data_IF_898307127654
#
_entry.id   IF_898307127654
#
_cell.length_a   1.000
_cell.length_b   1.000
_cell.length_c   1.000
_cell.angle_alpha   90.00
_cell.angle_beta   90.00
_cell.angle_gamma   90.00
#
_symmetry.space_group_name_H-M   'P 1'
#
loop_
_entity.id
_entity.type
_entity.pdbx_description
1 polymer ?
#
# COMPACT_ATOMS: atom_id res chain seq x y z
N UNK A 1 0.87 13.92 0.12
CA UNK A 1 -0.01 14.19 1.57
C UNK A 1 -0.01 12.68 2.03
N UNK A 2 0.10 12.33 2.89
CA UNK A 2 -0.68 11.30 4.44
C UNK A 2 -1.86 11.09 4.08
N UNK A 3 -2.83 10.63 3.38
CA UNK A 3 -4.32 10.64 3.26
C UNK A 3 -5.01 9.74 4.55
N UNK A 4 -5.82 10.02 5.23
CA UNK A 4 -6.56 9.24 6.86
C UNK A 4 -7.93 9.52 6.46
N UNK A 5 -8.02 9.22 5.56
CA UNK A 5 -9.44 9.70 5.55
C UNK A 5 -10.33 8.36 4.75
N UNK A 6 -10.46 7.23 5.35
CA UNK A 6 -10.94 5.64 4.38
C UNK A 6 -9.96 4.98 4.71
N UNK A 7 -10.59 3.51 4.41
CA UNK A 7 -9.27 1.97 4.07
C UNK A 7 -8.75 2.08 2.92
N UNK A 8 -8.77 2.95 2.18
CA UNK A 8 -7.66 2.47 0.83
C UNK A 8 -6.80 2.87 0.81
N UNK A 9 -5.66 2.46 0.37
CA UNK A 9 -4.20 2.93 0.26
C UNK A 9 -3.31 3.12 1.42
N UNK A 10 -3.71 2.54 2.68
CA UNK A 10 -3.28 2.82 3.89
C UNK A 10 -1.80 2.45 3.98
N UNK A 11 -1.38 1.37 3.21
CA UNK A 11 -0.04 0.58 3.35
C UNK A 11 0.87 1.41 2.40
N UNK A 12 0.48 2.06 1.71
CA UNK A 12 1.46 3.54 0.78
C UNK A 12 1.80 4.01 1.98
N UNK A 13 1.15 4.34 3.30
CA UNK A 13 0.86 5.69 4.37
C UNK A 13 2.35 4.83 5.17
N UNK A 14 1.85 3.77 5.65
CA UNK A 14 2.69 3.25 6.48
C UNK A 14 4.31 2.62 6.22
N UNK A 15 4.29 2.13 5.01
CA UNK A 15 5.57 2.29 4.03
C UNK A 15 6.30 3.76 3.57
N UNK A 16 5.67 4.31 3.37
CA UNK A 16 6.80 5.99 3.41
C UNK A 16 6.87 6.36 4.53
N UNK A 17 6.11 6.30 5.91
CA UNK A 17 6.74 6.58 7.17
C UNK A 17 7.82 5.59 7.72
N UNK A 18 7.37 4.25 7.67
CA UNK A 18 8.89 3.09 7.85
C UNK A 18 10.05 3.38 7.14
N UNK A 19 9.22 3.99 5.64
CA UNK A 19 11.12 4.01 5.38
C UNK A 19 11.83 5.13 5.51
N UNK A 20 11.67 6.29 6.05
CA UNK A 20 12.13 7.69 6.06
C UNK A 20 13.18 7.72 6.67
N UNK A 21 13.10 6.67 8.06
CA UNK A 21 14.22 6.23 8.95
C UNK A 21 14.44 4.61 9.21
N UNK A 22 14.12 3.81 8.32
CA UNK A 22 14.44 2.63 8.28
C UNK A 22 13.62 1.67 9.02
N UNK A 23 12.55 2.36 9.50
CA UNK A 23 11.72 1.40 10.35
C UNK A 23 11.08 0.07 10.11
N UNK A 24 9.76 -0.13 10.78
CA UNK A 24 9.19 -1.31 10.36
C UNK A 24 7.56 -1.64 10.75
N UNK A 25 6.65 -2.41 10.36
CA UNK A 25 5.27 -2.09 10.69
C UNK A 25 5.28 -3.26 11.73
N UNK A 26 6.11 -4.26 11.05
CA UNK A 26 6.12 -5.61 12.02
C UNK A 26 7.05 -5.61 12.17
N UNK A 27 7.63 -7.01 13.32
CA UNK A 27 9.08 -7.34 13.44
C UNK A 27 9.14 -8.43 12.30
N UNK A 28 10.37 -8.79 12.15
CA UNK A 28 10.83 -9.77 11.10
C UNK A 28 9.80 -11.14 10.78
N UNK A 29 9.00 -11.51 11.96
CA UNK A 29 8.59 -12.79 11.54
C UNK A 29 7.13 -12.52 11.65
N UNK A 30 6.71 -11.24 11.75
CA UNK A 30 5.48 -11.00 11.17
C UNK A 30 4.53 -11.66 12.41
N UNK A 31 4.89 -11.61 14.01
CA UNK A 31 4.16 -11.71 14.50
C UNK A 31 3.84 -10.72 15.85
N UNK A 32 4.05 -9.52 15.66
CA UNK A 32 3.69 -8.30 16.19
C UNK A 32 4.02 -7.02 15.48
N UNK A 33 3.33 -5.81 15.71
CA UNK A 33 3.70 -4.48 15.23
C UNK A 33 4.89 -3.98 16.11
N UNK A 34 5.40 -2.93 15.25
CA UNK A 34 6.32 -2.47 16.14
C UNK A 34 6.38 -1.19 16.00
N UNK A 35 5.53 -0.50 15.47
CA UNK A 35 5.01 1.02 15.17
C UNK A 35 5.53 2.15 16.06
N UNK A 36 5.93 1.67 17.17
CA UNK A 36 6.72 2.31 18.04
C UNK A 36 8.48 2.44 18.56
N UNK A 37 8.72 1.40 17.18
CA UNK A 37 10.42 1.29 16.89
C UNK A 37 10.69 3.22 17.01
N UNK A 38 11.75 3.84 17.58
CA UNK A 38 12.18 5.09 17.47
C UNK A 38 12.36 5.33 15.68
N UNK A 39 12.81 4.62 14.90
CA UNK A 39 12.82 4.56 13.88
C UNK A 39 12.18 5.08 12.91
N UNK A 40 10.09 4.01 13.65
CA UNK A 40 8.99 4.46 13.07
C UNK A 40 8.28 6.00 13.64
N UNK A 41 8.46 5.54 14.70
CA UNK A 41 8.50 7.24 15.69
C UNK A 41 8.78 8.27 14.63
N UNK A 42 10.19 8.65 14.11
CA UNK A 42 11.04 9.39 13.66
C UNK A 42 10.59 9.96 12.23
N UNK A 43 10.04 9.10 11.46
CA UNK A 43 9.46 8.69 10.36
C UNK A 43 8.07 9.72 10.30
N UNK A 44 7.23 9.33 11.49
CA UNK A 44 5.81 10.63 11.26
C UNK A 44 6.00 11.63 11.81
N UNK A 45 7.37 11.91 12.95
CA UNK A 45 7.51 13.08 13.30
C UNK A 45 8.20 14.02 12.33
N UNK A 46 8.93 13.50 11.07
CA UNK A 46 9.02 14.12 10.15
C UNK A 46 8.17 14.08 8.94
N UNK A 47 6.83 13.23 8.60
CA UNK A 47 6.05 13.86 7.93
C UNK A 47 5.06 14.64 8.73
N UNK A 48 5.10 14.81 9.95
CA UNK A 48 4.08 15.46 10.83
C UNK A 48 4.85 17.05 10.66
N UNK A 49 6.06 17.43 10.29
CA UNK A 49 6.79 18.72 10.55
C UNK A 49 6.73 19.14 9.39
N UNK A 50 6.64 18.09 7.93
CA UNK A 50 6.64 18.32 6.51
C UNK A 50 5.13 19.09 6.18
N UNK A 51 4.19 18.42 6.99
CA UNK A 51 2.88 18.94 7.15
C UNK A 51 2.56 20.35 7.63
N UNK A 52 3.32 20.33 9.79
CA UNK A 52 3.39 21.64 9.87
C UNK A 52 3.98 23.36 8.68
N UNK A 53 5.18 22.61 8.29
CA UNK A 53 5.92 23.84 7.33
C UNK A 53 5.48 23.82 6.19
N UNK A 54 4.15 23.17 6.05
CA UNK A 54 3.86 23.62 4.58
C UNK A 54 4.12 22.93 3.26
N UNK A 55 5.27 21.82 3.54
CA UNK A 55 5.93 21.36 2.35
C UNK A 55 4.76 19.80 2.36
N UNK A 56 4.05 19.56 2.79
CA UNK A 56 3.00 18.73 2.36
C UNK A 56 1.78 18.93 3.02
N UNK A 57 0.84 18.41 1.89
CA UNK A 57 -0.76 18.41 2.15
C UNK A 57 -1.27 18.05 3.45
N UNK A 58 -1.53 18.46 4.53
CA UNK A 58 -2.75 17.56 5.39
C UNK A 58 -3.44 17.10 4.79
N UNK A 59 -3.42 15.29 4.57
CA UNK A 59 -4.16 14.82 4.32
C UNK A 59 -5.44 13.77 5.30
N UNK A 60 -5.81 14.57 6.46
CA UNK A 60 -6.99 14.50 7.29
C UNK A 60 -8.16 14.28 6.85
N UNK A 61 -8.77 14.97 5.51
CA UNK A 61 -9.48 14.97 5.18
C UNK A 61 -9.39 14.18 3.42
N UNK A 62 -8.36 13.60 3.04
CA UNK A 62 -8.26 12.78 2.12
C UNK A 62 -8.47 11.45 2.27
N UNK A 63 -9.37 10.73 1.16
CA UNK A 63 -9.32 9.30 1.13
C UNK A 63 -8.60 8.69 0.37
N UNK A 64 -8.19 7.31 -0.25
CA UNK A 64 -7.35 6.75 -1.02
C UNK A 64 -7.63 6.68 -2.18
N UNK A 65 -6.80 7.59 -2.69
CA UNK A 65 -7.03 8.41 -4.49
C UNK A 65 -6.96 9.72 -4.57
N UNK A 66 -6.97 10.66 -3.62
CA UNK A 66 -7.63 11.62 -3.35
C UNK A 66 -6.06 12.68 -3.83
N UNK A 67 -5.06 11.93 -3.41
CA UNK A 67 -3.64 11.97 -3.42
C UNK A 67 -3.21 12.35 -4.81
N UNK A 68 -3.76 10.92 -5.43
CA UNK A 68 -3.17 11.04 -7.41
C UNK A 68 -3.59 11.95 -7.60
N UNK A 69 -4.95 12.33 -7.39
CA UNK A 69 -5.50 13.24 -8.06
C UNK A 69 -5.02 14.84 -7.98
N UNK A 70 -4.70 15.25 -6.59
CA UNK A 70 -3.98 16.42 -6.23
C UNK A 70 -2.60 16.56 -7.20
N UNK A 71 -1.67 15.50 -7.27
CA UNK A 71 -0.45 15.08 -7.92
C UNK A 71 -1.42 15.81 -9.24
N UNK A 72 -1.93 14.54 -10.06
CA UNK A 72 -2.62 14.84 -11.53
C UNK A 72 -3.50 16.70 -11.99
N UNK A 73 -3.50 16.96 -10.69
CA UNK A 73 -3.98 18.32 -10.96
C UNK A 73 -2.69 19.58 -10.64
N UNK A 74 -1.75 19.30 -10.86
CA UNK A 74 -1.19 19.87 -10.36
C UNK A 74 -0.37 21.01 -9.44
N UNK A 75 -0.72 20.29 -8.18
CA UNK A 75 -0.84 20.27 -6.70
C UNK A 75 -0.30 19.94 -5.83
N UNK A 76 0.80 19.33 -6.25
CA UNK A 76 1.45 18.36 -5.52
C UNK A 76 2.32 18.05 -6.67
N UNK A 77 3.76 18.18 -6.38
CA UNK A 77 4.96 17.69 -6.99
C UNK A 77 5.23 16.28 -6.96
N UNK A 78 4.54 15.80 -5.77
CA UNK A 78 4.95 13.78 -5.46
C UNK A 78 4.08 13.63 -5.02
N UNK A 79 3.73 12.13 -5.02
CA UNK A 79 2.34 10.96 -4.59
C UNK A 79 3.16 10.11 -4.40
N UNK A 80 2.20 9.11 -3.47
CA UNK A 80 2.77 7.75 -3.53
C UNK A 80 1.79 6.61 -4.39
N UNK A 81 2.16 6.13 -5.21
CA UNK A 81 1.74 5.70 -6.13
C UNK A 81 1.63 4.06 -5.43
N UNK A 82 0.74 3.13 -5.33
CA UNK A 82 0.27 2.18 -4.33
C UNK A 82 0.44 1.63 -4.98
N UNK A 83 -0.52 1.11 -6.10
CA UNK A 83 -0.32 0.18 -7.07
C UNK A 83 0.29 0.50 -8.87
N UNK A 84 0.68 -0.46 -9.67
CA UNK A 84 0.97 -0.17 -10.82
C UNK A 84 -0.54 0.04 -11.87
N UNK A 85 -1.31 -0.83 -11.19
CA UNK A 85 -2.80 -1.14 -11.88
C UNK A 85 -2.83 0.79 -11.88
N UNK A 86 -2.71 1.51 -10.56
CA UNK A 86 -3.26 2.93 -11.21
C UNK A 86 -2.56 3.81 -12.06
N UNK A 87 -1.82 3.24 -12.80
CA UNK A 87 -1.10 4.16 -14.20
C UNK A 87 -2.35 4.02 -15.30
N UNK A 88 -3.03 2.56 -15.22
CA UNK A 88 -4.08 2.98 -15.87
C UNK A 88 -5.26 3.33 -15.87
N UNK A 89 -5.64 4.22 -14.98
CA UNK A 89 -7.00 4.88 -14.74
C UNK A 89 -6.60 6.24 -14.60
N UNK A 90 -4.94 6.59 -14.01
CA UNK A 90 -4.59 7.76 -13.92
C UNK A 90 -3.27 8.31 -14.91
N UNK A 91 -2.83 7.26 -16.03
CA UNK A 91 -2.68 7.88 -17.02
C UNK A 91 -3.45 8.89 -18.00
N UNK A 92 -4.73 8.45 -18.37
CA UNK A 92 -5.18 9.83 -19.19
C UNK A 92 -5.39 10.60 -18.17
N UNK A 93 -5.34 10.84 -17.11
CA UNK A 93 -5.25 11.90 -16.46
C UNK A 93 -4.00 12.58 -16.82
N UNK A 94 -2.95 12.26 -16.39
CA UNK A 94 -1.60 12.57 -16.24
C UNK A 94 -1.16 12.72 -17.95
N UNK A 95 -1.38 11.99 -18.66
CA UNK A 95 -1.43 12.02 -20.27
C UNK A 95 -1.96 13.78 -20.45
N UNK A 96 -3.43 13.81 -20.09
CA UNK A 96 -3.87 14.96 -20.45
C UNK A 96 -3.38 16.48 -19.84
N UNK A 97 -2.61 16.03 -18.64
CA UNK A 97 -2.16 16.97 -17.95
C UNK A 97 -1.01 17.55 -18.95
N UNK A 98 -0.05 16.95 -19.84
CA UNK A 98 1.16 16.79 -20.61
C UNK A 98 2.07 16.82 -19.08
N UNK A 99 2.12 16.17 -17.96
CA UNK A 99 2.96 16.40 -17.05
C UNK A 99 4.63 14.88 -17.11
N UNK A 100 5.54 15.43 -17.19
CA UNK A 100 6.67 14.04 -17.68
C UNK A 100 6.55 13.49 -15.74
N UNK A 101 6.25 12.23 -15.87
CA UNK A 101 6.04 11.12 -14.11
C UNK A 101 6.94 10.06 -14.26
N UNK A 102 7.81 10.62 -13.72
CA UNK A 102 8.80 9.95 -13.08
C UNK A 102 8.50 9.03 -12.04
N UNK A 103 8.82 7.22 -11.74
CA UNK A 103 8.52 6.32 -10.41
C UNK A 103 9.74 6.22 -10.08
N UNK A 104 9.95 6.73 -8.90
CA UNK A 104 10.60 6.46 -7.85
C UNK A 104 10.46 5.45 -6.57
N UNK A 105 11.37 4.73 -5.97
CA UNK A 105 11.26 3.52 -4.80
C UNK A 105 11.14 4.91 -4.16
N UNK A 106 10.45 4.40 -2.32
CA UNK A 106 10.17 5.28 -1.22
C UNK A 106 11.72 5.84 -1.37
N UNK A 107 12.12 7.01 -0.46
CA UNK A 107 12.93 7.67 -0.30
C UNK A 107 13.43 6.65 1.22
N UNK A 108 14.58 6.11 1.19
CA UNK A 108 15.14 5.62 2.20
C UNK A 108 16.58 6.33 2.72
N UNK A 109 16.67 6.85 3.70
CA UNK A 109 18.22 6.74 4.95
C UNK A 109 19.27 5.99 4.23
N UNK A 110 18.72 4.70 4.17
CA UNK A 110 19.89 3.47 4.14
C UNK A 110 20.11 3.06 2.78
N UNK A 111 19.31 3.64 1.81
CA UNK A 111 19.35 3.52 0.35
C UNK A 111 18.75 2.08 -0.30
N UNK A 112 17.93 1.26 0.80
CA UNK A 112 17.52 -0.22 0.40
C UNK A 112 16.35 0.18 0.92
N UNK A 113 15.04 0.85 -0.04
CA UNK A 113 13.81 1.17 0.80
C UNK A 113 13.38 -0.28 0.70
N UNK A 114 12.13 -0.29 1.82
CA UNK A 114 11.07 -1.41 1.62
C UNK A 114 9.98 -1.74 1.16
N UNK A 115 9.70 -1.95 0.30
CA UNK A 115 8.38 -1.81 -0.30
C UNK A 115 7.03 -3.09 0.22
N UNK A 116 6.14 -2.33 0.45
CA UNK A 116 4.86 -3.25 0.71
C UNK A 116 4.36 -4.02 -0.51
N UNK A 117 3.43 -5.03 -0.21
CA UNK A 117 3.00 -5.07 -1.70
C UNK A 117 1.69 -6.08 -1.69
N UNK A 118 0.83 -6.39 -2.33
CA UNK A 118 -0.78 -6.72 -2.19
C UNK A 118 -0.91 -7.78 -3.13
N UNK A 119 -1.16 -8.83 -2.70
CA UNK A 119 -1.45 -10.09 -3.37
C UNK A 119 -3.08 -10.09 -3.82
N UNK A 120 -3.66 -9.81 -4.50
CA UNK A 120 -4.91 -10.41 -5.11
C UNK A 120 -5.16 -11.75 -5.40
N UNK A 121 -6.55 -11.94 -5.18
CA UNK A 121 -7.06 -13.22 -5.73
C UNK A 121 -8.32 -13.74 -5.73
N UNK A 122 -8.62 -14.92 -6.32
CA UNK A 122 -10.13 -14.84 -5.93
C UNK A 122 -10.38 -16.22 -5.14
N UNK A 123 -11.51 -15.94 -4.44
CA UNK A 123 -11.56 -16.61 -3.34
C UNK A 123 -13.19 -17.50 -4.01
N UNK A 124 -13.84 -18.86 -3.45
CA UNK A 124 -14.63 -19.55 -4.10
C UNK A 124 -15.06 -20.17 -3.08
N UNK A 125 -16.16 -19.45 -2.21
CA UNK A 125 -17.01 -19.76 -0.71
C UNK A 125 -17.55 -20.99 -1.03
N UNK A 126 -18.32 -22.24 -0.14
CA UNK A 126 -18.53 -22.85 0.07
C UNK A 126 -20.12 -22.38 0.72
N UNK A 127 -20.97 -22.79 -0.70
CA UNK A 127 -22.08 -22.17 -0.13
C UNK A 127 -23.29 -23.46 0.02
N UNK A 128 -22.22 -24.64 0.07
CA UNK A 128 -23.22 -25.82 0.62
C UNK A 128 -23.96 -26.43 -0.83
N UNK A 129 -23.16 -26.39 -2.12
CA UNK A 129 -24.20 -26.75 -2.88
C UNK A 129 -22.84 -26.75 -4.05
N UNK A 130 -22.12 -28.36 -4.18
CA UNK A 130 -21.38 -28.73 -4.34
C UNK A 130 -20.89 -28.71 -6.30
N UNK A 131 -22.01 -28.61 -6.80
CA UNK A 131 -22.30 -28.39 -8.25
C UNK A 131 -21.98 -26.88 -8.50
N UNK A 132 -21.91 -26.11 -7.51
CA UNK A 132 -21.89 -24.90 -7.81
C UNK A 132 -20.20 -24.29 -7.78
N UNK A 133 -19.58 -25.13 -5.98
CA UNK A 133 -18.60 -24.96 -6.20
C UNK A 133 -17.64 -25.41 -6.89
N UNK A 134 -18.21 -26.65 -7.77
CA UNK A 134 -17.40 -27.52 -8.61
C UNK A 134 -17.31 -26.63 -10.34
N UNK A 135 -18.36 -25.60 -10.20
CA UNK A 135 -18.30 -24.58 -11.42
C UNK A 135 -17.30 -23.14 -11.16
N UNK A 136 -17.59 -23.09 -10.07
CA UNK A 136 -16.97 -21.36 -9.81
C UNK A 136 -15.56 -22.24 -9.51
N UNK A 137 -15.00 -23.30 -9.24
CA UNK A 137 -13.73 -23.84 -8.72
C UNK A 137 -13.30 -23.65 -10.61
N UNK A 138 -13.92 -24.57 -11.27
CA UNK A 138 -13.72 -24.29 -12.69
C UNK A 138 -13.35 -22.45 -13.19
N UNK A 139 -14.26 -21.72 -12.96
CA UNK A 139 -14.69 -20.85 -13.54
C UNK A 139 -12.99 -19.46 -13.24
N UNK A 140 -12.86 -20.05 -11.91
CA UNK A 140 -11.49 -19.15 -11.40
C UNK A 140 -10.06 -20.10 -12.13
N UNK A 141 -10.28 -20.95 -12.23
CA UNK A 141 -8.91 -21.89 -12.83
C UNK A 141 -8.86 -21.42 -14.04
N UNK A 142 -10.07 -20.83 -14.92
CA UNK A 142 -9.92 -20.33 -16.38
C UNK A 142 -9.57 -18.77 -16.08
N UNK A 143 -9.81 -18.19 -15.18
CA UNK A 143 -9.29 -17.01 -15.43
C UNK A 143 -8.05 -16.28 -14.66
N UNK A 144 -7.41 -17.51 -13.83
CA UNK A 144 -6.64 -17.12 -13.05
C UNK A 144 -5.43 -17.89 -13.81
N UNK A 145 -5.39 -19.30 -14.53
CA UNK A 145 -4.27 -20.15 -15.03
C UNK A 145 -4.68 -20.55 -15.86
N UNK A 146 -5.55 -20.18 -16.97
CA UNK A 146 -5.51 -20.63 -18.30
C UNK A 146 -4.14 -19.74 -19.39
N UNK A 147 -3.61 -20.04 -20.09
CA UNK A 147 -2.19 -20.05 -20.52
C UNK A 147 -2.85 -18.73 -21.40
N UNK A 148 -3.87 -18.51 -21.71
CA UNK A 148 -4.40 -17.32 -22.38
C UNK A 148 -4.77 -16.06 -21.93
N UNK A 149 -5.78 -16.55 -21.22
CA UNK A 149 -6.95 -15.68 -20.25
C UNK A 149 -5.95 -15.25 -19.01
N UNK A 150 -5.26 -15.62 -18.52
CA UNK A 150 -4.70 -15.74 -17.27
C UNK A 150 -3.91 -14.47 -16.94
N UNK A 151 -3.00 -14.34 -18.41
CA UNK A 151 -1.81 -12.99 -18.47
C UNK A 151 -2.80 -12.08 -19.29
N UNK A 152 -3.89 -12.09 -19.89
CA UNK A 152 -4.45 -10.94 -20.25
C UNK A 152 -5.94 -10.48 -19.10
N UNK A 153 -5.80 -11.22 -18.73
CA UNK A 153 -6.64 -10.70 -16.63
C UNK A 153 -5.58 -9.65 -15.94
N UNK A 154 -4.48 -10.31 -15.71
CA UNK A 154 -3.32 -9.69 -15.24
C UNK A 154 -2.87 -8.11 -15.78
N UNK A 155 -2.77 -8.46 -17.11
CA UNK A 155 -2.53 -6.72 -17.67
C UNK A 155 -3.77 -6.20 -17.84
N UNK A 156 -5.20 -6.69 -17.57
CA UNK A 156 -5.89 -5.75 -17.67
C UNK A 156 -6.45 -5.05 -16.08
N UNK A 157 -6.25 -5.67 -15.30
CA UNK A 157 -5.62 -5.32 -14.05
C UNK A 157 -4.64 -4.42 -13.80
N UNK A 158 -3.41 -4.12 -14.45
CA UNK A 158 -2.08 -3.99 -14.40
C UNK A 158 -1.64 -3.90 -13.54
N UNK A 159 -1.53 -5.39 -12.91
CA UNK A 159 -0.85 -6.08 -11.55
C UNK A 159 0.22 -6.67 -12.65
N UNK A 160 1.38 -7.21 -11.41
CA UNK A 160 2.20 -7.95 -12.05
C UNK A 160 1.88 -9.75 -11.52
N UNK A 161 2.33 -10.58 -12.65
CA UNK A 161 2.02 -11.92 -12.44
C UNK A 161 2.75 -12.62 -10.94
N UNK A 162 1.70 -13.60 -10.42
CA UNK A 162 2.19 -13.97 -9.08
C UNK A 162 2.81 -15.25 -9.82
N UNK A 163 2.63 -16.00 -11.14
CA UNK A 163 3.08 -16.72 -11.76
C UNK A 163 3.92 -16.93 -13.00
N UNK A 164 5.59 -17.73 -12.39
CA UNK A 164 6.91 -17.09 -13.46
C UNK A 164 6.23 -17.82 -14.75
N UNK A 165 5.54 -18.40 -15.04
CA UNK A 165 4.69 -19.31 -16.24
C UNK A 165 4.08 -18.28 -16.99
N UNK A 166 3.93 -16.98 -16.86
CA UNK A 166 3.06 -15.92 -17.24
C UNK A 166 4.38 -15.22 -18.34
N UNK A 167 5.77 -15.01 -18.30
CA UNK A 167 6.84 -14.51 -18.30
C UNK A 167 6.52 -12.90 -18.68
N UNK A 168 7.54 -12.16 -19.00
CA UNK A 168 6.73 -11.10 -19.08
C UNK A 168 5.71 -10.45 -20.00
N UNK A 169 5.00 -9.61 -19.39
CA UNK A 169 3.05 -9.50 -19.66
C UNK A 169 3.59 -7.90 -19.96
N UNK A 170 4.67 -6.69 -20.11
CA UNK A 170 4.45 -5.30 -20.05
C UNK A 170 5.94 -4.84 -20.77
N UNK A 171 5.80 -4.34 -22.08
CA UNK A 171 6.34 -3.67 -22.88
C UNK A 171 6.72 -2.46 -23.09
N UNK A 172 6.01 -1.92 -21.40
CA UNK A 172 5.84 -0.62 -20.76
C UNK A 172 7.36 -0.18 -20.11
N UNK A 173 8.01 0.71 -20.43
CA UNK A 173 9.40 0.86 -19.82
C UNK A 173 9.43 1.10 -18.29
N UNK A 174 8.41 2.24 -17.60
CA UNK A 174 7.86 1.87 -16.09
C UNK A 174 7.73 0.98 -15.79
N UNK A 175 6.34 0.35 -16.18
CA UNK A 175 6.16 -1.63 -15.64
C UNK A 175 7.74 -2.03 -15.58
N UNK A 176 8.44 -2.08 -16.56
CA UNK A 176 9.74 -2.57 -16.20
C UNK A 176 10.56 -2.72 -14.85
N UNK A 177 10.81 -1.05 -15.35
CA UNK A 177 11.60 -0.36 -14.17
C UNK A 177 10.57 -0.73 -12.23
N UNK A 178 9.35 -0.92 -12.48
CA UNK A 178 8.74 -0.95 -10.96
C UNK A 178 8.92 -2.41 -10.69
N UNK A 179 8.73 -3.30 -11.47
CA UNK A 179 9.01 -4.72 -11.64
C UNK A 179 10.36 -5.29 -11.20
N UNK A 180 11.56 -4.29 -11.19
CA UNK A 180 12.83 -4.50 -10.57
C UNK A 180 12.52 -4.18 -9.48
N UNK A 181 12.02 -3.46 -8.52
CA UNK A 181 11.50 -3.24 -7.27
C UNK A 181 11.09 -4.19 -6.63
N UNK A 182 10.73 -5.07 -6.93
CA UNK A 182 10.66 -6.23 -6.52
C UNK A 182 11.28 -6.81 -5.03
N UNK A 183 12.81 -6.60 -5.80
CA UNK A 183 13.92 -7.10 -4.59
C UNK A 183 13.38 -6.38 -3.43
N UNK A 184 12.61 -5.79 -2.96
CA UNK A 184 12.51 -4.49 -2.30
C UNK A 184 11.64 -5.13 -1.13
N UNK A 185 10.56 -5.70 -1.43
CA UNK A 185 9.55 -6.22 -1.06
C UNK A 185 9.69 -7.15 0.65
N UNK A 186 9.32 -6.15 1.44
CA UNK A 186 9.06 -6.51 2.81
C UNK A 186 8.09 -7.66 3.13
N UNK A 187 8.70 -8.40 4.30
CA UNK A 187 7.74 -9.79 5.16
C UNK A 187 6.02 -8.89 4.33
N UNK A 188 5.30 -9.94 4.53
CA UNK A 188 4.05 -9.99 3.98
C UNK A 188 2.99 -9.84 5.35
N UNK A 189 3.08 -8.80 5.52
CA UNK A 189 2.14 -9.12 7.10
C UNK A 189 0.34 -8.70 7.14
N UNK A 190 0.09 -8.43 5.86
CA UNK A 190 -1.40 -8.51 5.53
C UNK A 190 -2.71 -9.77 6.18
N UNK A 191 -1.17 -10.70 6.06
CA UNK A 191 -1.81 -12.07 6.96
C UNK A 191 -1.71 -12.13 8.55
N UNK A 192 -1.36 -11.04 9.23
CA UNK A 192 -1.13 -11.67 10.67
C UNK A 192 -2.95 -11.28 11.13
N UNK A 193 -2.74 -12.12 12.39
CA UNK A 193 -4.60 -11.73 12.76
C UNK A 193 -4.36 -10.33 13.51
N UNK A 194 -5.94 -10.22 13.20
CA UNK A 194 -6.67 -9.06 13.67
C UNK A 194 -5.78 -8.00 12.49
N UNK A 195 -5.73 -7.89 11.24
CA UNK A 195 -4.83 -7.18 10.12
C UNK A 195 -6.04 -6.30 10.15
N UNK A 196 -7.18 -6.82 9.95
CA UNK A 196 -8.19 -5.44 9.43
C UNK A 196 -8.83 -4.91 10.83
N UNK A 197 -8.52 -5.09 11.78
CA UNK A 197 -8.78 -4.56 12.98
C UNK A 197 -7.82 -3.37 13.04
N UNK A 198 -6.58 -3.45 13.29
CA UNK A 198 -5.48 -3.05 13.20
C UNK A 198 -6.14 -1.44 11.87
N UNK A 199 -5.85 -1.72 10.97
CA UNK A 199 -6.48 -1.18 10.02
C UNK A 199 -7.54 0.10 10.40
N UNK A 200 -8.42 -0.41 11.08
CA UNK A 200 -9.33 0.20 11.47
C UNK A 200 -9.14 1.69 13.06
N UNK A 201 -7.74 1.19 13.35
CA UNK A 201 -7.19 2.02 14.63
C UNK A 201 -5.91 3.19 13.59
N UNK A 202 -5.43 3.19 12.23
CA UNK A 202 -4.40 3.47 11.73
C UNK A 202 -5.16 4.88 11.40
N UNK A 203 -6.31 4.71 11.02
CA UNK A 203 -6.63 6.19 10.47
C UNK A 203 -6.89 7.30 11.23
N UNK A 204 -7.26 7.21 12.49
CA UNK A 204 -7.34 7.97 13.75
C UNK A 204 -6.21 7.91 14.34
N UNK A 205 -5.31 7.72 14.48
CA UNK A 205 -4.02 8.08 14.97
C UNK A 205 -2.96 9.08 14.03
N UNK A 206 -3.42 8.50 12.71
CA UNK A 206 -2.73 9.31 11.35
C UNK A 206 -3.37 10.69 11.72
N UNK A 207 -4.94 11.03 11.35
CA UNK A 207 -5.72 12.00 11.59
C UNK A 207 -4.82 12.83 12.58
N UNK A 208 -4.99 12.48 14.07
CA UNK A 208 -4.69 13.34 15.10
C UNK A 208 -3.02 13.66 15.03
N UNK A 209 -2.35 13.03 14.70
CA UNK A 209 -1.01 13.08 14.23
C UNK A 209 -0.51 14.41 13.27
N UNK A 210 -1.56 14.11 12.19
CA UNK A 210 -1.35 14.92 10.99
C UNK A 210 -2.30 16.64 11.81
N UNK A 211 -3.11 16.59 11.57
CA UNK A 211 -3.81 17.47 12.67
C UNK A 211 -2.78 18.22 13.44
N UNK A 212 -2.21 17.61 14.42
CA UNK A 212 -1.44 18.87 15.48
C UNK A 212 -2.21 17.88 16.72
N UNK A 213 -2.42 17.75 17.04
CA UNK A 213 -3.77 17.04 18.13
C UNK A 213 -3.00 15.74 19.27
N UNK A 214 -2.04 15.64 18.59
CA UNK A 214 -1.21 14.42 19.37
C UNK A 214 0.26 14.03 18.75
N UNK A 215 1.03 14.13 19.67
CA UNK A 215 2.62 13.96 19.03
C UNK A 215 2.85 12.82 18.40
N UNK A 216 3.60 12.08 18.02
CA UNK A 216 3.91 11.33 17.19
C UNK A 216 4.02 9.72 18.16
N UNK A 217 5.24 9.91 18.88
CA UNK A 217 5.65 8.68 19.69
C UNK A 217 4.47 8.87 20.70
N UNK A 218 3.82 9.30 21.55
CA UNK A 218 2.59 8.83 22.25
C UNK A 218 1.60 8.01 21.28
N UNK A 219 1.22 8.41 20.38
CA UNK A 219 0.27 7.99 19.74
C UNK A 219 0.66 7.01 18.73
N UNK A 220 1.84 6.61 18.33
CA UNK A 220 2.29 5.31 18.06
C UNK A 220 2.70 4.08 19.10
N UNK A 221 2.77 4.86 20.42
CA UNK A 221 2.82 3.77 21.72
C UNK A 221 1.21 3.15 21.76
N UNK A 222 0.48 4.08 22.14
CA UNK A 222 -0.90 3.56 22.01
C UNK A 222 -1.32 2.46 20.71
N UNK A 223 -0.89 3.27 19.57
CA UNK A 223 -1.65 2.33 18.62
C UNK A 223 -0.87 1.15 18.37
N UNK A 224 0.61 1.04 18.52
CA UNK A 224 1.19 -0.48 18.21
C UNK A 224 0.47 -1.21 19.62
N UNK A 225 0.57 -0.75 20.93
CA UNK A 225 -0.39 -1.28 22.30
C UNK A 225 -1.58 -1.93 21.86
N UNK A 226 -2.46 -1.44 20.91
CA UNK A 226 -4.11 -1.52 20.65
C UNK A 226 -3.66 -2.48 19.61
N UNK A 227 -2.99 -2.63 18.33
CA UNK A 227 -2.40 -3.19 17.15
C UNK A 227 -2.16 -4.80 17.39
N UNK A 228 -1.44 -4.65 18.70
CA UNK A 228 -0.90 -5.95 19.24
C UNK A 228 -1.87 -6.51 20.08
N UNK A 229 -2.86 -6.17 20.83
CA UNK A 229 -3.89 -6.67 21.37
C UNK A 229 -5.18 -7.81 20.27
N UNK A 230 -4.80 -6.61 19.27
CA UNK A 230 -6.10 -7.59 18.04
C UNK A 230 -5.36 -9.10 17.71
N UNK A 231 -4.25 -9.14 17.95
CA UNK A 231 -3.71 -10.04 17.50
C UNK A 231 -4.06 -11.27 18.54
N UNK A 232 -4.24 -11.06 19.76
CA UNK A 232 -4.40 -11.91 20.89
C UNK A 232 -5.95 -12.28 21.27
N UNK A 233 -7.13 -11.85 20.74
CA UNK A 233 -7.57 -12.01 20.20
C UNK A 233 -8.77 -13.42 19.88
N UNK A 234 -8.16 -14.56 19.79
CA UNK A 234 -8.59 -15.84 19.45
C UNK A 234 -8.80 -16.39 20.66
#
# INVERSE_FOLDING_TARGET
>A
SLFSNGQGGDQGTRAFIANLYGGSVTDEKVTKYTTDDPKFVKGLEKASKWIEDGLMMNGSQFDGGADIQNFANGQTSYTILWAPSQNGIQAKLLDASKVEVVEVPFPSDTGKPKLEYLVNGFAVFNNKDEKKVAAAKKFVQFIADDKEWGPKNVVRTGAFPVRSSFGKLYDDKRMETISTWTQYYSPYYNTIDGFAEMRTLWFPMLQSVSNGDEKAEPALKTFTEKANETIKKK
#
